data_IF_069325354444
#
_entry.id   IF_069325354444
#
_cell.length_a   1.000
_cell.length_b   1.000
_cell.length_c   1.000
_cell.angle_alpha   90.00
_cell.angle_beta   90.00
_cell.angle_gamma   90.00
#
_symmetry.space_group_name_H-M   'P 1'
#
loop_
_entity.id
_entity.type
_entity.pdbx_description
1 polymer ?
#
# COMPACT_ATOMS: atom_id res chain seq x y z
N UNK A 1 5.30 -27.58 -14.73
CA UNK A 1 6.38 -27.04 -14.12
C UNK A 1 6.38 -25.38 -14.16
N UNK A 2 5.11 -25.05 -13.53
CA UNK A 2 4.88 -23.39 -13.72
C UNK A 2 5.83 -22.78 -13.39
N UNK A 3 6.62 -21.71 -13.91
CA UNK A 3 7.34 -21.25 -14.01
C UNK A 3 7.32 -19.95 -13.29
N UNK A 4 8.19 -19.68 -12.35
CA UNK A 4 8.39 -18.44 -11.64
C UNK A 4 7.57 -16.52 -12.30
N UNK A 5 7.69 -16.95 -13.49
CA UNK A 5 6.75 -15.91 -14.65
C UNK A 5 5.85 -16.25 -14.47
N UNK A 6 4.63 -16.94 -14.69
CA UNK A 6 3.35 -17.81 -14.01
C UNK A 6 2.89 -17.59 -12.74
N UNK A 7 4.32 -17.64 -11.52
CA UNK A 7 3.25 -16.73 -10.77
C UNK A 7 3.85 -15.15 -10.59
N UNK A 8 3.85 -14.82 -10.90
CA UNK A 8 4.33 -13.11 -11.29
C UNK A 8 3.19 -12.64 -12.24
N UNK A 9 2.98 -13.10 -13.03
CA UNK A 9 1.88 -13.10 -13.87
C UNK A 9 0.53 -13.27 -13.56
N UNK A 10 0.43 -14.29 -12.43
CA UNK A 10 -1.00 -14.68 -11.68
C UNK A 10 -0.58 -13.46 -10.19
N UNK A 11 0.18 -13.04 -10.10
CA UNK A 11 0.14 -11.55 -8.78
C UNK A 11 -0.05 -10.76 -9.37
N UNK A 12 0.01 -10.51 -11.02
CA UNK A 12 0.30 -9.04 -11.67
C UNK A 12 -1.43 -9.13 -11.73
N UNK A 13 -1.87 -10.44 -12.48
CA UNK A 13 -3.85 -10.46 -12.44
C UNK A 13 -4.30 -10.14 -11.48
N UNK A 14 -3.50 -9.84 -10.14
CA UNK A 14 -4.12 -9.78 -8.93
C UNK A 14 -3.96 -8.13 -8.80
N UNK A 15 -3.41 -7.29 -9.42
CA UNK A 15 -3.17 -6.08 -9.40
C UNK A 15 -4.29 -5.50 -9.84
N UNK A 16 -5.21 -6.50 -11.12
CA UNK A 16 -6.00 -5.81 -11.29
C UNK A 16 -7.16 -6.08 -10.41
N UNK A 17 -7.03 -6.51 -9.84
CA UNK A 17 -8.28 -7.19 -8.56
C UNK A 17 -9.53 -6.02 -8.38
N UNK A 18 -10.32 -5.49 -8.29
CA UNK A 18 -11.57 -4.56 -7.81
C UNK A 18 -11.26 -4.53 -6.24
N UNK A 19 -10.38 -5.43 -5.19
CA UNK A 19 -9.99 -4.66 -3.99
C UNK A 19 -9.47 -4.51 -4.22
N UNK A 20 -8.01 -4.56 -4.61
CA UNK A 20 -6.46 -3.80 -4.33
C UNK A 20 -7.11 -2.23 -4.96
N UNK A 21 -7.68 -2.18 -6.04
CA UNK A 21 -8.12 -0.68 -6.32
C UNK A 21 -8.47 0.13 -5.45
N UNK A 22 -9.53 -0.95 -4.55
CA UNK A 22 -10.21 -0.07 -3.30
C UNK A 22 -9.59 -0.10 -1.97
N UNK A 23 -8.46 -0.94 -1.56
CA UNK A 23 -7.76 -0.30 -0.75
C UNK A 23 -6.62 0.49 -1.09
N UNK A 24 -5.89 0.79 -2.73
CA UNK A 24 -5.01 1.40 -2.99
C UNK A 24 -5.54 3.00 -2.81
N UNK A 25 -7.30 3.04 -3.19
CA UNK A 25 -8.17 4.23 -2.78
C UNK A 25 -8.25 4.58 -1.16
N UNK A 26 -8.22 3.67 -0.27
CA UNK A 26 -8.35 4.20 0.61
C UNK A 26 -7.02 4.49 1.59
N UNK A 27 -5.58 3.91 0.96
CA UNK A 27 -4.09 4.22 1.41
C UNK A 27 -3.80 5.81 0.60
N UNK A 28 -4.40 6.41 -0.40
CA UNK A 28 -4.50 7.70 -1.12
C UNK A 28 -5.38 8.58 0.02
N UNK A 29 -6.26 8.15 0.05
CA UNK A 29 -7.27 8.92 1.54
C UNK A 29 -6.26 9.07 2.73
N UNK A 30 -6.02 8.21 2.83
CA UNK A 30 -4.65 7.98 4.55
C UNK A 30 -3.94 8.92 4.44
N UNK A 31 -2.93 8.93 3.10
CA UNK A 31 -1.74 9.78 2.84
C UNK A 31 -2.58 11.33 2.44
N UNK A 32 -3.83 11.22 2.29
CA UNK A 32 -4.10 12.80 1.71
C UNK A 32 -4.33 13.33 3.49
N UNK A 33 -5.08 12.74 4.08
CA UNK A 33 -5.66 13.42 5.33
C UNK A 33 -3.73 13.32 6.64
N UNK A 34 -3.56 12.44 6.52
CA UNK A 34 -1.50 12.55 6.71
C UNK A 34 -0.71 13.92 6.44
N UNK A 35 -1.34 14.18 4.89
CA UNK A 35 -0.36 15.62 4.61
C UNK A 35 -1.23 16.94 5.24
N UNK A 36 -2.90 16.64 5.37
CA UNK A 36 -3.59 17.20 5.81
C UNK A 36 -3.33 18.25 7.31
N UNK A 37 -2.71 16.96 7.97
CA UNK A 37 -2.65 16.83 9.41
C UNK A 37 -1.16 17.62 9.47
N UNK A 38 -0.18 18.15 8.89
CA UNK A 38 1.27 18.57 8.62
C UNK A 38 2.12 17.72 8.69
N UNK A 39 1.66 16.18 8.66
CA UNK A 39 2.54 14.85 8.39
C UNK A 39 3.86 15.47 7.09
N UNK A 40 5.24 15.11 7.37
CA UNK A 40 5.99 15.20 5.96
C UNK A 40 6.60 14.14 5.62
N UNK A 41 7.45 13.96 4.54
CA UNK A 41 7.85 12.81 3.55
C UNK A 41 9.41 12.77 4.24
N UNK A 42 9.53 11.60 5.56
CA UNK A 42 10.47 11.14 5.66
C UNK A 42 11.24 9.84 5.20
N UNK A 43 11.01 9.97 3.75
CA UNK A 43 11.28 8.85 3.06
C UNK A 43 11.70 7.48 3.38
N UNK A 44 10.29 7.62 4.33
CA UNK A 44 10.12 5.85 4.43
C UNK A 44 8.43 5.73 3.80
N UNK A 45 7.85 4.76 3.73
CA UNK A 45 6.39 4.29 3.99
C UNK A 45 6.09 3.13 4.70
N UNK A 46 5.10 3.30 5.55
CA UNK A 46 4.65 2.56 6.59
C UNK A 46 3.04 2.68 6.70
N UNK A 47 2.46 1.64 6.49
CA UNK A 47 1.12 1.18 6.31
C UNK A 47 0.31 0.45 7.40
N UNK A 48 -0.78 0.61 7.52
CA UNK A 48 -1.75 -0.33 8.34
C UNK A 48 -3.56 -0.28 8.05
N UNK A 49 -3.28 -1.19 7.37
CA UNK A 49 -5.08 -1.48 6.60
C UNK A 49 -5.76 -2.45 7.22
N UNK A 50 -6.81 -2.00 7.51
CA UNK A 50 -8.35 -3.04 7.79
C UNK A 50 -9.29 -3.23 7.02
N UNK A 51 -10.25 -4.32 6.64
CA UNK A 51 -11.43 -4.15 5.93
C UNK A 51 -12.44 -4.86 7.15
N UNK A 52 -13.91 -3.97 7.27
CA UNK A 52 -14.46 -3.95 8.46
C UNK A 52 -16.12 -3.83 7.92
N UNK A 53 -16.84 -4.03 7.84
CA UNK A 53 -18.34 -3.72 7.36
C UNK A 53 -18.25 -3.69 5.44
N UNK A 54 -17.41 -4.34 4.90
CA UNK A 54 -17.51 -4.16 4.03
C UNK A 54 -16.16 -3.09 3.03
N UNK A 55 -15.87 -2.03 4.19
CA UNK A 55 -14.95 -1.29 3.76
C UNK A 55 -13.20 -1.28 4.02
N UNK A 56 -12.44 -0.91 2.98
CA UNK A 56 -10.99 -0.72 3.30
C UNK A 56 -10.61 0.31 4.06
N UNK A 57 -10.14 0.27 5.10
CA UNK A 57 -9.55 1.84 5.84
C UNK A 57 -8.48 1.53 6.08
N UNK A 58 -7.43 2.51 6.15
CA UNK A 58 -5.82 2.86 6.21
C UNK A 58 -5.51 4.01 6.90
N UNK A 59 -4.40 3.69 7.30
CA UNK A 59 -3.63 4.77 7.97
C UNK A 59 -2.00 4.93 7.98
N UNK A 60 -1.18 5.52 6.96
CA UNK A 60 0.30 6.06 6.98
C UNK A 60 1.21 6.50 7.88
N UNK A 61 2.29 6.57 7.79
CA UNK A 61 3.56 7.06 8.04
C UNK A 61 4.47 7.07 7.17
N UNK A 62 5.08 8.21 6.73
CA UNK A 62 6.20 8.36 5.82
C UNK A 62 7.19 8.65 6.70
N UNK A 63 7.82 7.87 7.53
CA UNK A 63 8.62 7.17 8.28
C UNK A 63 8.39 5.72 8.73
N UNK A 64 9.45 5.05 9.13
CA UNK A 64 9.96 3.76 9.33
C UNK A 64 8.69 3.40 11.15
N UNK A 65 7.90 2.86 10.81
CA UNK A 65 6.93 2.87 11.74
C UNK A 65 7.10 1.21 12.20
N UNK A 66 6.91 0.50 13.14
CA UNK A 66 7.18 -0.56 13.31
C UNK A 66 5.95 -1.37 14.01
N UNK A 67 5.09 -0.66 14.26
CA UNK A 67 3.63 -0.71 14.74
C UNK A 67 2.91 -1.50 13.62
N UNK A 68 3.21 -0.64 11.97
CA UNK A 68 2.51 -0.90 11.10
C UNK A 68 3.13 -1.55 10.17
N UNK A 69 3.10 -2.18 8.85
CA UNK A 69 3.70 -2.65 8.07
C UNK A 69 4.68 -1.29 7.18
N UNK A 70 5.90 -1.75 7.45
CA UNK A 70 7.06 -0.96 6.42
C UNK A 70 6.96 -1.44 4.91
N UNK A 71 6.54 -0.88 4.21
CA UNK A 71 6.30 -0.97 2.43
C UNK A 71 7.53 -0.51 2.15
N UNK A 72 8.33 0.65 2.42
CA UNK A 72 9.64 1.46 2.30
C UNK A 72 10.26 1.60 3.37
N UNK A 73 11.40 0.71 3.46
CA UNK A 73 12.73 1.51 4.71
C UNK A 73 13.02 2.81 4.38
N UNK A 74 13.45 3.70 5.07
CA UNK A 74 14.30 4.93 4.95
C UNK A 74 15.52 4.87 3.96
N UNK A 75 15.32 5.79 2.91
CA UNK A 75 16.69 5.99 2.09
C UNK A 75 16.61 4.65 1.04
N UNK A 76 16.05 3.91 0.91
CA UNK A 76 16.07 2.15 -0.37
C UNK A 76 15.22 3.11 -1.17
N UNK A 77 14.32 3.80 -1.81
CA UNK A 77 13.88 4.37 -2.88
C UNK A 77 13.35 5.99 -3.01
N UNK A 78 13.83 6.35 -2.74
CA UNK A 78 13.30 8.29 -2.10
C UNK A 78 12.59 8.98 -3.53
N UNK A 79 12.83 8.49 -4.02
CA UNK A 79 12.19 8.47 -5.55
C UNK A 79 10.39 8.33 -5.76
N UNK A 80 10.24 7.16 -5.47
CA UNK A 80 9.25 6.07 -5.12
C UNK A 80 8.60 6.65 -4.35
N UNK A 81 9.06 6.80 -2.76
CA UNK A 81 8.28 7.23 -2.01
C UNK A 81 7.97 8.67 -2.29
N UNK A 82 8.38 9.53 -2.53
CA UNK A 82 8.54 10.97 -3.00
C UNK A 82 6.77 10.92 -3.74
N UNK A 83 6.97 10.76 -4.91
CA UNK A 83 5.63 9.77 -5.99
C UNK A 83 4.65 9.19 -5.20
N UNK A 84 4.82 8.65 -3.90
CA UNK A 84 3.40 8.08 -3.58
C UNK A 84 3.01 8.78 -2.93
N UNK A 85 3.88 10.00 -1.98
CA UNK A 85 3.52 11.01 -0.90
C UNK A 85 2.81 11.89 -1.76
N UNK A 86 3.42 12.93 -3.06
CA UNK A 86 3.16 13.32 -3.66
C UNK A 86 1.38 13.01 -4.40
N UNK A 87 1.09 11.30 -4.53
CA UNK A 87 -0.32 11.18 -5.09
C UNK A 87 0.14 10.91 -6.47
N UNK A 88 1.34 10.89 -7.27
CA UNK A 88 1.49 10.97 -8.38
C UNK A 88 1.69 9.08 -8.67
N UNK A 89 1.67 8.43 -8.37
CA UNK A 89 2.08 6.92 -8.83
C UNK A 89 1.15 6.15 -7.94
N UNK A 90 -0.18 6.02 -8.59
CA UNK A 90 -1.05 5.13 -8.34
C UNK A 90 -1.10 4.15 -8.97
N UNK A 91 -0.24 4.02 -9.96
CA UNK A 91 0.26 2.55 -10.00
C UNK A 91 0.63 1.40 -8.87
N UNK A 92 1.63 2.25 -8.23
CA UNK A 92 2.38 1.11 -7.46
C UNK A 92 1.76 1.42 -6.12
N UNK A 93 0.61 2.51 -5.75
CA UNK A 93 -0.01 2.35 -4.97
C UNK A 93 -1.06 1.10 -4.68
N UNK A 94 -1.20 0.60 -6.29
CA UNK A 94 -2.39 -0.55 -6.75
C UNK A 94 -1.15 -1.63 -6.58
N UNK A 95 -0.29 -1.62 -6.83
CA UNK A 95 0.74 -2.76 -6.63
C UNK A 95 1.14 -3.08 -4.91
N UNK A 96 1.24 -2.36 -4.15
CA UNK A 96 1.41 -2.08 -2.67
C UNK A 96 0.33 -2.98 -2.40
N UNK A 97 -1.08 -2.31 -2.29
CA UNK A 97 -2.49 -2.67 -1.97
C UNK A 97 -2.43 -4.27 -2.03
N UNK A 98 -2.39 -4.83 -3.97
CA UNK A 98 -2.50 -6.22 -4.10
C UNK A 98 -1.29 -6.87 -3.21
N UNK A 99 -0.21 -6.48 -3.49
CA UNK A 99 0.90 -7.69 -2.02
C UNK A 99 0.55 -7.46 -0.71
N UNK A 100 -0.24 -6.50 -0.41
CA UNK A 100 -1.11 -6.45 1.22
C UNK A 100 -2.10 -7.08 1.79
N UNK A 101 -2.81 -7.11 0.64
CA UNK A 101 -4.31 -8.35 0.44
C UNK A 101 -3.10 -9.72 -0.08
N UNK A 102 -2.25 -9.80 -1.01
CA UNK A 102 -2.03 -11.65 -0.99
C UNK A 102 -0.90 -12.24 0.07
N UNK A 103 -0.57 -11.38 0.85
CA UNK A 103 0.23 -11.32 1.86
C UNK A 103 -0.88 -11.76 3.57
N UNK A 104 -1.88 -11.29 3.48
CA UNK A 104 -2.58 -11.27 4.48
C UNK A 104 -2.50 -10.26 5.34
N UNK A 105 -1.81 -9.08 5.04
CA UNK A 105 -1.56 -7.85 5.85
C UNK A 105 -2.70 -7.00 5.79
N UNK A 106 -3.81 -7.52 5.92
CA UNK A 106 -5.22 -6.18 5.78
C UNK A 106 -6.16 -6.81 6.63
N UNK A 107 -5.95 -6.28 8.41
CA UNK A 107 -6.89 -6.71 8.84
C UNK A 107 -8.11 -7.34 8.95
N UNK A 108 -8.62 -7.98 9.23
CA UNK A 108 -9.80 -8.74 8.79
C UNK A 108 -10.85 -8.74 7.55
N UNK A 109 -9.38 -8.63 6.36
CA UNK A 109 -9.49 -9.68 5.28
C UNK A 109 -9.50 -10.66 4.86
N UNK A 110 -10.55 -11.40 4.79
CA UNK A 110 -10.18 -13.00 4.71
C UNK A 110 -9.76 -13.83 2.77
N UNK A 111 -9.83 -12.79 2.16
CA UNK A 111 -10.03 -13.27 0.94
C UNK A 111 -10.31 -14.15 0.25
#
# INVERSE_FOLDING_TARGET
METIKDFIIGQIANTESAQAARLAHAIKKAISEYKEAGGENGKAFSVNAQYVEGEFNAQCSFEENFEMTVLYCEDTDNDTVSSIYELQNDEELCRLAGLMLSEGWVSGYNG
#
